data_IF_842353814826
#
_entry.id   IF_842353814826
#
_cell.length_a   1.000
_cell.length_b   1.000
_cell.length_c   1.000
_cell.angle_alpha   90.00
_cell.angle_beta   90.00
_cell.angle_gamma   90.00
#
_symmetry.space_group_name_H-M   'P 1'
#
loop_
_entity.id
_entity.type
_entity.pdbx_description
1 polymer ?
#
# COMPACT_ATOMS: atom_id res chain seq x y z
N UNK A 1 54.52 -27.17 13.69
CA UNK A 1 53.44 -26.68 14.88
C UNK A 1 52.29 -25.92 13.97
N UNK A 2 51.49 -26.78 14.29
CA UNK A 2 50.15 -26.36 13.59
C UNK A 2 48.92 -25.76 14.36
N UNK A 3 49.25 -24.94 13.56
CA UNK A 3 48.00 -23.80 14.22
C UNK A 3 46.63 -23.57 13.34
N UNK A 4 45.90 -24.87 13.83
CA UNK A 4 44.24 -24.91 14.02
C UNK A 4 43.68 -23.66 14.14
N UNK A 5 43.58 -22.80 13.23
CA UNK A 5 42.22 -21.74 13.39
C UNK A 5 40.83 -22.67 12.81
N UNK A 6 40.35 -22.63 13.69
CA UNK A 6 38.60 -22.97 13.15
C UNK A 6 37.58 -22.26 12.78
N UNK A 7 38.07 -21.88 11.61
CA UNK A 7 37.70 -21.15 10.96
C UNK A 7 35.77 -20.73 10.78
N UNK A 8 34.98 -21.53 11.72
CA UNK A 8 33.84 -22.17 11.51
C UNK A 8 33.07 -20.89 12.01
N UNK A 9 33.86 -20.39 13.00
CA UNK A 9 33.06 -19.54 13.75
C UNK A 9 33.32 -17.86 13.68
N UNK A 10 34.02 -17.94 12.82
CA UNK A 10 34.25 -16.08 12.48
C UNK A 10 32.69 -15.96 11.83
N UNK A 11 32.68 -14.69 12.51
CA UNK A 11 31.31 -13.90 11.67
C UNK A 11 31.31 -13.63 10.79
N UNK A 12 32.56 -13.15 9.44
CA UNK A 12 32.39 -12.74 7.87
C UNK A 12 32.07 -14.11 7.77
N UNK A 13 33.26 -15.46 7.74
CA UNK A 13 32.50 -16.72 7.20
C UNK A 13 31.38 -16.94 7.33
N UNK A 14 30.55 -16.86 8.92
CA UNK A 14 29.37 -17.11 8.88
C UNK A 14 28.21 -16.18 7.92
N UNK A 15 28.94 -14.80 7.90
CA UNK A 15 27.94 -13.74 6.97
C UNK A 15 27.72 -14.34 5.37
N UNK A 16 29.21 -14.83 5.21
CA UNK A 16 29.37 -15.02 3.64
C UNK A 16 28.98 -16.53 3.41
N UNK A 17 28.33 -17.84 4.69
CA UNK A 17 27.94 -18.65 4.20
C UNK A 17 26.60 -18.53 4.25
N UNK A 18 25.70 -17.63 5.13
CA UNK A 18 24.44 -17.06 4.87
C UNK A 18 23.90 -16.77 3.96
N UNK A 19 24.92 -15.49 3.06
CA UNK A 19 25.10 -15.34 1.47
C UNK A 19 24.84 -15.97 0.79
N UNK A 20 25.98 -16.87 0.98
CA UNK A 20 25.40 -18.19 -0.39
C UNK A 20 24.94 -19.05 0.11
N UNK A 21 24.06 -19.02 1.24
CA UNK A 21 22.92 -20.04 1.23
C UNK A 21 21.69 -19.28 0.89
N UNK A 22 21.75 -18.27 1.21
CA UNK A 22 20.55 -16.72 0.48
C UNK A 22 20.57 -16.81 -0.83
N UNK A 23 21.56 -16.81 -1.93
CA UNK A 23 21.81 -16.71 -3.02
C UNK A 23 21.42 -18.12 -3.76
N UNK A 24 21.67 -19.31 -2.79
CA UNK A 24 21.31 -20.46 -3.70
C UNK A 24 19.83 -20.96 -3.55
N UNK A 25 19.31 -20.76 -2.69
CA UNK A 25 17.91 -20.89 -2.22
C UNK A 25 17.30 -19.74 -3.17
N UNK A 26 18.02 -18.73 -3.62
CA UNK A 26 17.35 -17.70 -4.51
C UNK A 26 17.03 -17.96 -6.04
N UNK A 27 18.77 -19.05 -6.06
CA UNK A 27 18.48 -19.40 -7.79
C UNK A 27 18.00 -20.98 -8.14
N UNK A 28 17.47 -21.17 -6.97
CA UNK A 28 17.36 -22.91 -7.17
C UNK A 28 15.92 -23.09 -6.75
N UNK A 29 15.01 -22.28 -6.81
CA UNK A 29 13.52 -22.64 -6.12
C UNK A 29 12.42 -21.79 -7.24
N UNK A 30 11.41 -22.84 -7.50
CA UNK A 30 10.49 -22.86 -8.00
C UNK A 30 9.83 -21.30 -7.56
N UNK A 31 9.12 -20.21 -7.95
CA UNK A 31 8.40 -18.97 -7.95
C UNK A 31 7.33 -19.25 -6.81
N UNK A 32 7.57 -18.28 -5.52
CA UNK A 32 6.50 -18.19 -5.14
C UNK A 32 4.80 -18.49 -5.47
N UNK A 33 3.85 -19.27 -4.81
CA UNK A 33 2.35 -18.71 -5.75
C UNK A 33 2.30 -17.66 -4.66
N UNK A 34 1.56 -16.49 -5.35
CA UNK A 34 0.98 -15.67 -4.18
C UNK A 34 -0.27 -15.49 -4.33
N UNK A 35 -1.10 -14.61 -4.05
CA UNK A 35 -2.60 -14.32 -4.34
C UNK A 35 -3.32 -15.44 -4.54
N UNK A 36 -3.41 -16.46 -3.34
CA UNK A 36 -3.75 -17.73 -3.41
C UNK A 36 -5.11 -17.85 -2.96
N UNK A 37 -5.87 -17.06 -2.22
CA UNK A 37 -7.19 -17.20 -1.26
C UNK A 37 -8.32 -16.93 -3.26
N UNK A 38 -9.02 -17.84 -2.74
CA UNK A 38 -10.01 -18.07 -3.39
C UNK A 38 -10.90 -16.62 -3.85
N UNK A 39 -10.95 -16.40 -5.52
CA UNK A 39 -11.48 -14.71 -5.55
C UNK A 39 -12.12 -15.05 -7.06
N UNK A 40 -13.04 -14.30 -7.54
CA UNK A 40 -13.88 -14.03 -9.17
C UNK A 40 -13.61 -12.48 -9.31
N UNK A 41 -13.65 -12.56 -10.63
CA UNK A 41 -13.38 -11.27 -11.00
C UNK A 41 -15.30 -10.60 -11.41
N UNK A 42 -15.50 -9.49 -10.64
CA UNK A 42 -16.48 -8.71 -10.21
C UNK A 42 -17.01 -8.05 -11.41
N UNK A 43 -15.58 -7.07 -11.76
CA UNK A 43 -16.06 -5.99 -12.75
C UNK A 43 -14.43 -6.16 -13.09
N UNK A 44 -14.59 -5.44 -14.83
CA UNK A 44 -13.69 -4.97 -15.65
C UNK A 44 -13.77 -3.55 -16.49
N UNK A 45 -12.37 -2.83 -16.01
CA UNK A 45 -12.45 -1.52 -17.29
C UNK A 45 -11.17 -1.40 -17.85
N UNK A 46 -10.96 -1.25 -18.92
CA UNK A 46 -9.65 -1.33 -19.37
C UNK A 46 -8.64 -1.97 -18.86
N UNK A 47 -8.02 -1.86 -18.29
CA UNK A 47 -6.81 -2.76 -17.62
C UNK A 47 -7.20 -3.28 -16.05
N UNK A 48 -8.52 -2.45 -15.23
CA UNK A 48 -8.23 -2.73 -14.14
C UNK A 48 -9.48 -3.66 -13.55
N UNK A 49 -9.51 -4.36 -12.31
CA UNK A 49 -10.15 -5.47 -12.02
C UNK A 49 -10.44 -5.05 -10.48
N UNK A 50 -11.73 -5.46 -10.67
CA UNK A 50 -12.25 -5.72 -8.84
C UNK A 50 -12.00 -7.07 -8.62
N UNK A 51 -11.50 -7.71 -8.02
CA UNK A 51 -11.88 -9.13 -7.00
C UNK A 51 -12.68 -9.03 -6.46
N UNK A 52 -13.74 -10.42 -6.10
CA UNK A 52 -14.23 -10.26 -4.70
C UNK A 52 -13.55 -11.65 -4.33
N UNK A 53 -13.04 -11.83 -2.71
CA UNK A 53 -12.92 -12.95 -2.17
C UNK A 53 -14.26 -13.95 -1.31
N UNK A 54 -14.06 -15.00 -1.67
CA UNK A 54 -15.52 -15.98 -1.89
C UNK A 54 -15.30 -16.11 -0.35
N UNK A 55 -15.93 -15.93 0.74
CA UNK A 55 -16.06 -16.38 1.83
C UNK A 55 -16.05 -17.92 2.25
N UNK A 56 -15.33 -18.44 2.70
CA UNK A 56 -15.87 -19.81 3.31
C UNK A 56 -16.59 -20.02 4.63
N UNK A 57 -17.68 -19.84 4.39
CA UNK A 57 -18.90 -20.04 5.46
C UNK A 57 -19.59 -18.82 5.60
N UNK A 58 -20.26 -18.38 6.49
CA UNK A 58 -21.21 -17.38 6.94
C UNK A 58 -20.56 -16.36 6.80
N UNK A 59 -21.18 -14.97 5.72
CA UNK A 59 -20.53 -13.25 6.02
C UNK A 59 -21.20 -13.13 7.41
N UNK A 60 -20.51 -12.65 8.27
CA UNK A 60 -20.55 -12.17 9.59
C UNK A 60 -20.77 -10.80 9.80
N UNK A 61 -20.32 -9.89 8.60
CA UNK A 61 -20.47 -8.78 8.44
C UNK A 61 -21.04 -8.09 7.62
N UNK A 62 -21.98 -7.68 8.02
CA UNK A 62 -22.97 -6.56 6.61
C UNK A 62 -21.81 -6.02 5.46
N UNK A 63 -21.26 -4.94 6.37
CA UNK A 63 -20.55 -3.65 5.35
C UNK A 63 -19.43 -4.50 5.25
N UNK A 64 -19.41 -4.71 3.54
CA UNK A 64 -18.06 -5.21 3.10
C UNK A 64 -17.16 -4.42 2.95
N UNK A 65 -16.34 -4.58 2.73
CA UNK A 65 -14.43 -3.99 2.47
C UNK A 65 -13.56 -4.10 1.46
N UNK A 66 -13.65 -2.61 0.76
CA UNK A 66 -12.83 -2.47 -0.40
C UNK A 66 -11.82 -2.07 0.35
N UNK A 67 -10.89 -3.06 -0.81
CA UNK A 67 -9.52 -2.42 -0.70
C UNK A 67 -8.98 -2.08 -1.50
N UNK A 68 -8.29 -0.62 -1.80
CA UNK A 68 -7.81 0.10 -2.33
C UNK A 68 -5.95 0.29 -2.23
N UNK A 69 -5.52 -0.37 -3.27
CA UNK A 69 -3.98 0.02 -2.93
C UNK A 69 -3.05 1.22 -4.43
N UNK A 70 -2.15 0.85 -4.08
CA UNK A 70 -1.21 1.96 -4.86
C UNK A 70 -0.97 1.53 -6.07
N UNK A 71 -0.80 2.98 -6.84
CA UNK A 71 -0.55 2.82 -8.03
C UNK A 71 0.63 2.37 -9.07
N UNK A 72 1.50 1.69 -8.22
CA UNK A 72 3.36 1.76 -8.77
C UNK A 72 3.82 0.32 -7.99
N UNK A 73 2.45 -0.42 -7.78
CA UNK A 73 3.38 -2.01 -7.61
C UNK A 73 2.04 -2.85 -7.08
N UNK A 74 2.05 -3.68 -7.47
CA UNK A 74 0.96 -5.00 -7.59
C UNK A 74 0.12 -5.71 -6.54
N UNK A 75 -1.06 -5.30 -5.89
CA UNK A 75 -2.23 -5.62 -5.04
C UNK A 75 -1.96 -6.98 -4.37
N UNK A 76 -0.87 -7.64 -4.82
CA UNK A 76 -1.16 -8.88 -4.24
C UNK A 76 -0.37 -8.87 -3.17
N UNK A 77 0.17 -7.72 -2.57
CA UNK A 77 1.01 -8.16 -1.43
C UNK A 77 0.23 -7.80 0.09
N UNK A 78 -1.60 -7.49 -0.21
CA UNK A 78 -2.90 -7.76 0.59
C UNK A 78 -2.72 -9.35 0.27
N UNK A 79 -2.40 -10.00 -0.52
CA UNK A 79 -2.87 -11.45 -0.58
C UNK A 79 -2.01 -12.22 -0.56
N UNK A 80 -0.97 -11.76 0.04
CA UNK A 80 0.78 -12.32 -0.38
C UNK A 80 1.34 -14.21 -0.29
N UNK A 81 0.86 -14.57 0.51
CA UNK A 81 1.15 -16.35 0.83
C UNK A 81 -0.03 -16.69 2.00
N UNK A 82 -0.75 -18.01 2.21
CA UNK A 82 -1.13 -18.49 3.08
C UNK A 82 -0.32 -18.16 4.55
N UNK A 83 -1.23 -17.96 5.53
CA UNK A 83 -0.86 -17.33 6.52
C UNK A 83 -0.43 -15.90 6.91
N UNK A 84 -0.09 -16.06 5.75
CA UNK A 84 0.48 -14.11 5.96
C UNK A 84 -0.45 -13.30 4.99
N UNK A 85 -1.38 -13.15 5.07
CA UNK A 85 -2.50 -12.71 3.81
C UNK A 85 -3.46 -12.01 4.62
N UNK A 86 -3.64 -10.72 4.68
CA UNK A 86 -4.91 -10.02 5.17
C UNK A 86 -5.58 -10.02 4.68
N UNK A 87 -5.86 -10.39 3.34
CA UNK A 87 -7.68 -11.02 2.87
C UNK A 87 -7.90 -11.92 2.83
N UNK A 88 -7.07 -13.49 3.27
CA UNK A 88 -7.38 -14.70 4.53
C UNK A 88 -8.24 -14.10 5.49
N UNK A 89 -7.23 -13.27 6.23
CA UNK A 89 -7.52 -12.97 7.81
C UNK A 89 -8.71 -12.39 7.50
N UNK A 90 -9.18 -11.30 7.20
CA UNK A 90 -10.01 -10.75 6.71
C UNK A 90 -11.78 -12.04 6.58
N UNK A 91 -11.38 -12.14 5.34
CA UNK A 91 -12.57 -13.55 4.74
C UNK A 91 -12.46 -14.59 5.88
N UNK A 92 -11.84 -15.24 6.56
CA UNK A 92 -11.53 -16.05 7.72
C UNK A 92 -12.41 -15.25 8.80
N UNK A 93 -12.41 -14.09 9.03
CA UNK A 93 -13.06 -13.36 10.40
C UNK A 93 -14.38 -12.74 9.40
N UNK A 94 -15.14 -13.49 8.51
CA UNK A 94 -16.10 -13.44 8.16
C UNK A 94 -16.82 -11.71 7.35
N UNK A 95 -15.31 -11.06 7.14
CA UNK A 95 -16.07 -10.08 5.90
C UNK A 95 -16.23 -10.33 4.71
N UNK A 96 -17.01 -9.49 3.97
CA UNK A 96 -17.26 -9.81 2.47
C UNK A 96 -15.96 -8.55 1.80
N UNK A 97 -14.94 -9.48 1.21
CA UNK A 97 -13.91 -8.58 0.92
C UNK A 97 -13.22 -8.44 -0.86
N UNK A 98 -13.46 -6.97 -1.27
CA UNK A 98 -12.72 -6.77 -2.37
C UNK A 98 -11.34 -6.06 -2.46
N UNK A 99 -10.67 -6.88 -3.16
CA UNK A 99 -9.74 -5.92 -3.90
C UNK A 99 -9.59 -5.73 -4.88
N UNK A 100 -8.93 -4.20 -5.42
CA UNK A 100 -8.86 -3.35 -6.62
C UNK A 100 -7.18 -3.64 -7.00
N UNK A 101 -7.41 -4.34 -8.12
CA UNK A 101 -6.08 -4.19 -9.08
C UNK A 101 -6.24 -3.14 -10.19
N UNK A 102 -5.52 -1.89 -10.20
CA UNK A 102 -5.71 -0.92 -11.48
C UNK A 102 -5.11 -1.68 -12.96
N UNK A 103 -4.22 -2.60 -12.73
CA UNK A 103 -3.94 -3.26 -13.61
C UNK A 103 -2.37 -2.59 -14.00
N UNK A 104 -1.91 -3.15 -15.41
CA UNK A 104 -0.25 -2.68 -15.71
C UNK A 104 -0.98 -1.51 -16.99
N UNK A 105 -0.47 -0.16 -16.85
CA UNK A 105 -0.62 1.02 -17.22
C UNK A 105 0.39 0.62 -18.46
N UNK A 106 -0.29 1.34 -19.53
CA UNK A 106 0.78 1.26 -21.64
C UNK A 106 0.79 2.45 -21.62
N UNK A 107 1.37 2.47 -22.66
CA UNK A 107 2.04 4.28 -23.28
C UNK A 107 0.44 4.89 -23.41
N UNK A 108 -0.41 4.00 -23.75
CA UNK A 108 -1.90 4.62 -23.87
C UNK A 108 -2.37 5.34 -22.58
N UNK A 109 -2.21 4.72 -21.37
CA UNK A 109 -2.79 5.17 -20.15
C UNK A 109 -1.11 6.53 -19.33
N UNK A 110 -0.81 7.18 -20.16
CA UNK A 110 0.69 7.64 -19.45
C UNK A 110 -0.69 9.36 -19.08
N UNK A 111 -1.68 9.44 -19.63
CA UNK A 111 -2.70 10.82 -19.73
C UNK A 111 -3.13 10.70 -18.05
N UNK A 112 -3.36 9.69 -17.46
CA UNK A 112 -4.26 9.15 -16.31
C UNK A 112 -3.53 9.93 -14.84
N UNK A 113 -4.11 11.12 -14.53
CA UNK A 113 -4.12 11.69 -13.72
C UNK A 113 -4.90 10.87 -12.13
N UNK A 114 -4.90 11.64 -10.90
CA UNK A 114 -5.56 10.92 -9.97
C UNK A 114 -6.91 11.07 -9.83
N UNK A 115 -7.44 12.51 -10.57
CA UNK A 115 -8.50 12.47 -11.23
C UNK A 115 -9.56 11.38 -11.68
N UNK A 116 -8.88 10.62 -12.54
CA UNK A 116 -9.48 9.67 -13.20
C UNK A 116 -9.70 8.44 -12.08
N UNK A 117 -8.46 8.06 -11.67
CA UNK A 117 -9.14 7.13 -10.27
C UNK A 117 -9.63 7.90 -9.30
N UNK A 118 -9.59 8.45 -8.94
CA UNK A 118 -10.72 8.87 -7.51
C UNK A 118 -12.07 9.70 -8.39
N UNK A 119 -12.26 10.03 -9.43
CA UNK A 119 -13.66 10.09 -9.95
C UNK A 119 -14.12 9.32 -11.07
N UNK A 120 -13.11 8.53 -11.87
CA UNK A 120 -14.19 7.83 -12.49
C UNK A 120 -14.07 6.37 -11.55
N UNK A 121 -12.71 5.79 -11.98
CA UNK A 121 -12.60 4.28 -11.44
C UNK A 121 -13.25 3.80 -10.11
N UNK A 122 -12.94 4.97 -9.06
CA UNK A 122 -13.34 4.03 -7.64
C UNK A 122 -14.97 4.49 -7.65
N UNK A 123 -15.44 5.03 -7.98
CA UNK A 123 -17.22 5.38 -7.70
C UNK A 123 -17.63 4.08 -8.62
N UNK A 124 -17.37 3.53 -9.61
CA UNK A 124 -17.88 2.67 -10.28
C UNK A 124 -17.68 1.36 -9.44
N UNK A 125 -16.60 1.36 -9.03
CA UNK A 125 -15.68 -0.26 -8.32
C UNK A 125 -16.57 0.06 -6.89
N UNK A 126 -17.23 0.99 -5.99
CA UNK A 126 -17.77 1.03 -5.06
C UNK A 126 -19.33 0.85 -5.35
N UNK A 127 -19.91 1.47 -6.53
CA UNK A 127 -21.06 1.01 -7.10
C UNK A 127 -21.25 -0.50 -7.38
N UNK A 128 -20.11 -0.69 -7.95
CA UNK A 128 -19.82 -2.50 -7.89
C UNK A 128 -19.93 -3.40 -6.58
N UNK A 129 -19.40 -2.88 -5.69
CA UNK A 129 -19.12 -3.77 -4.79
C UNK A 129 -20.22 -3.46 -3.91
N UNK A 130 -21.05 -2.68 -3.74
CA UNK A 130 -22.78 -2.69 -2.80
C UNK A 130 -23.52 -3.21 -3.84
N UNK A 131 -23.64 -3.36 -5.17
CA UNK A 131 -24.43 -4.06 -5.75
C UNK A 131 -24.45 -5.63 -5.23
N UNK A 132 -23.05 -5.99 -5.44
CA UNK A 132 -22.71 -7.77 -5.49
C UNK A 132 -22.67 -7.73 -4.37
N UNK A 133 -22.68 -7.19 -3.20
CA UNK A 133 -22.73 -7.43 -1.71
C UNK A 133 -24.27 -7.47 -1.46
N UNK A 134 -24.83 -6.45 -1.91
CA UNK A 134 -26.19 -6.25 -1.61
C UNK A 134 -26.67 -5.31 0.06
N UNK A 135 -25.08 -4.37 0.02
CA UNK A 135 -24.99 -3.44 1.30
C UNK A 135 -25.46 -2.11 0.88
N UNK A 136 -25.61 -1.26 1.49
CA UNK A 136 -25.96 0.38 0.77
C UNK A 136 -24.75 1.25 1.26
N UNK A 137 -23.94 0.89 2.53
CA UNK A 137 -22.74 1.17 2.46
C UNK A 137 -21.32 0.26 3.00
N UNK A 138 -20.19 0.64 2.47
CA UNK A 138 -19.14 -0.25 2.32
C UNK A 138 -18.25 0.40 3.69
N UNK A 139 -16.65 -0.07 3.78
CA UNK A 139 -15.73 -0.07 4.53
C UNK A 139 -14.74 0.56 2.99
N UNK A 140 -13.75 1.31 3.08
CA UNK A 140 -12.73 2.10 2.04
C UNK A 140 -11.47 1.81 2.80
N UNK A 141 -11.01 0.80 2.70
CA UNK A 141 -9.64 0.65 2.70
C UNK A 141 -8.45 0.79 1.88
N UNK A 142 -7.17 1.91 2.28
CA UNK A 142 -6.70 3.01 1.41
C UNK A 142 -4.91 2.45 1.97
N UNK A 143 -4.47 1.38 1.22
CA UNK A 143 -3.00 1.39 1.84
C UNK A 143 -1.86 1.91 0.82
N UNK A 144 -0.84 2.51 1.37
CA UNK A 144 -0.09 3.81 0.80
C UNK A 144 -0.93 4.83 -0.07
N UNK A 145 -0.73 4.91 -1.42
CA UNK A 145 -1.43 5.67 -2.30
C UNK A 145 -3.18 5.57 -2.19
N UNK A 146 -3.35 4.27 -2.08
CA UNK A 146 -4.12 3.79 -2.39
C UNK A 146 -5.27 4.74 -1.02
N UNK A 147 -4.74 4.39 0.13
CA UNK A 147 -5.04 5.59 1.31
C UNK A 147 -5.47 7.01 0.58
N UNK A 148 -4.20 7.26 -0.01
CA UNK A 148 -4.61 9.01 -0.66
C UNK A 148 -5.74 8.96 -1.42
N UNK A 149 -5.75 8.29 -2.52
CA UNK A 149 -6.98 8.15 -3.33
C UNK A 149 -7.94 8.15 -2.22
N UNK A 150 -8.39 6.83 -1.57
CA UNK A 150 -9.66 7.05 -1.09
C UNK A 150 -9.97 8.08 0.08
N UNK A 151 -8.50 9.15 0.83
CA UNK A 151 -9.30 10.12 1.22
C UNK A 151 -9.48 11.07 0.51
N UNK A 152 -9.45 11.52 -0.33
CA UNK A 152 -9.66 12.30 -1.86
C UNK A 152 -10.98 11.62 -1.79
N UNK A 153 -11.18 10.69 -2.21
CA UNK A 153 -12.61 10.06 -2.71
C UNK A 153 -14.00 10.83 -1.40
N UNK A 154 -13.47 10.26 -0.46
CA UNK A 154 -14.38 10.44 0.89
C UNK A 154 -14.25 12.01 0.99
N UNK A 155 -13.57 12.69 0.68
CA UNK A 155 -13.75 14.18 0.61
C UNK A 155 -14.48 15.13 -0.68
N UNK A 156 -14.61 14.78 -1.10
CA UNK A 156 -15.19 14.89 -2.39
C UNK A 156 -16.81 14.27 -2.54
N UNK A 157 -16.96 13.32 -1.62
CA UNK A 157 -18.38 12.73 -1.52
C UNK A 157 -18.28 12.56 0.10
N UNK A 158 -19.05 13.30 0.51
CA UNK A 158 -19.14 13.64 2.08
C UNK A 158 -20.03 12.71 2.50
N UNK A 159 -21.23 13.01 1.19
CA UNK A 159 -22.60 12.01 1.80
C UNK A 159 -22.65 10.89 0.86
N UNK A 160 -21.29 9.92 0.88
CA UNK A 160 -21.52 9.11 -0.11
C UNK A 160 -21.64 7.40 0.80
N UNK A 161 -21.55 6.85 0.51
CA UNK A 161 -22.03 5.53 0.55
C UNK A 161 -20.68 4.52 1.32
N UNK A 162 -20.30 5.79 2.29
CA UNK A 162 -19.07 5.59 3.16
C UNK A 162 -19.75 5.00 4.47
N UNK A 163 -19.28 3.99 5.25
CA UNK A 163 -19.54 3.68 6.54
C UNK A 163 -18.20 4.26 7.22
N UNK A 164 -17.01 3.34 6.57
CA UNK A 164 -15.70 3.51 7.35
C UNK A 164 -14.51 4.45 6.54
N UNK A 165 -13.37 4.56 6.63
CA UNK A 165 -12.00 5.15 6.20
C UNK A 165 -11.36 4.50 7.05
N UNK A 166 -9.98 3.28 6.39
CA UNK A 166 -8.69 2.88 6.57
C UNK A 166 -8.03 3.29 6.12
N UNK A 167 -6.40 3.88 6.72
CA UNK A 167 -5.76 4.74 5.74
C UNK A 167 -4.28 4.12 6.54
N UNK A 168 -3.74 2.90 5.92
CA UNK A 168 -2.74 2.18 6.44
C UNK A 168 -1.38 3.18 5.62
N UNK A 169 -0.70 3.18 6.11
CA UNK A 169 0.94 3.46 5.48
C UNK A 169 0.30 4.88 4.56
N UNK A 170 -0.79 5.73 4.54
CA UNK A 170 -1.52 6.81 3.83
C UNK A 170 -1.00 7.74 3.39
N UNK A 171 -0.24 8.24 2.67
CA UNK A 171 0.27 9.86 2.74
C UNK A 171 -0.26 10.77 2.20
N UNK A 172 -1.05 11.47 3.47
CA UNK A 172 -1.72 12.61 3.40
C UNK A 172 -1.14 14.29 3.71
N UNK A 173 0.05 14.24 4.04
CA UNK A 173 0.77 15.65 4.87
C UNK A 173 2.35 15.86 4.30
N UNK A 174 2.64 16.20 3.76
CA UNK A 174 4.32 16.29 2.83
C UNK A 174 4.74 17.69 3.21
N UNK A 175 4.64 18.75 4.33
CA UNK A 175 5.30 19.88 4.41
C UNK A 175 6.58 19.61 5.25
N UNK A 176 6.56 18.27 6.20
CA UNK A 176 7.73 18.80 7.21
C UNK A 176 8.72 18.00 6.59
N UNK A 177 10.21 18.07 6.71
CA UNK A 177 11.12 17.14 6.36
C UNK A 177 11.44 15.75 6.70
N UNK A 178 10.55 15.74 7.89
CA UNK A 178 10.55 13.79 8.01
C UNK A 178 9.42 13.50 7.48
N UNK A 179 8.69 13.99 6.84
CA UNK A 179 7.52 13.24 6.28
C UNK A 179 7.82 13.26 4.50
N UNK A 180 9.05 13.79 4.45
CA UNK A 180 9.59 13.97 2.90
C UNK A 180 10.24 12.59 2.90
N UNK A 181 10.62 11.82 3.63
CA UNK A 181 11.19 10.38 3.55
C UNK A 181 12.36 10.11 2.31
N UNK A 182 11.70 9.07 1.72
CA UNK A 182 12.66 8.60 0.31
C UNK A 182 12.68 9.55 -0.54
N UNK A 183 11.37 10.33 -0.76
CA UNK A 183 11.31 11.07 -1.89
C UNK A 183 11.35 12.68 -1.61
N UNK A 184 12.10 12.85 -0.81
CA UNK A 184 13.12 14.03 -0.37
C UNK A 184 13.94 14.52 -1.82
N UNK A 185 14.67 13.71 -2.30
CA UNK A 185 15.09 14.38 -3.55
C UNK A 185 14.22 15.33 -4.91
N UNK A 186 12.48 14.44 -4.75
CA UNK A 186 11.88 15.02 -5.87
C UNK A 186 10.91 16.12 -5.18
N UNK A 187 11.55 16.55 -3.97
CA UNK A 187 10.88 18.06 -3.24
C UNK A 187 11.39 19.11 -4.12
N UNK A 188 12.84 19.40 -4.44
CA UNK A 188 13.45 20.45 -4.57
C UNK A 188 13.38 20.41 -6.15
N UNK A 189 13.15 21.55 -6.36
CA UNK A 189 12.64 22.31 -7.93
C UNK A 189 13.85 22.41 -8.69
N UNK A 190 15.01 22.72 -8.04
CA UNK A 190 16.36 23.01 -8.51
C UNK A 190 17.17 21.58 -9.14
N UNK A 191 16.68 20.26 -8.50
CA UNK A 191 17.27 19.25 -8.28
C UNK A 191 16.51 17.96 -9.30
N UNK A 192 15.08 17.83 -9.12
CA UNK A 192 14.66 16.96 -9.79
C UNK A 192 13.26 18.44 -10.85
N UNK A 193 12.77 17.78 -12.46
CA UNK A 193 11.81 18.16 -12.80
C UNK A 193 11.19 17.01 -13.64
N UNK A 194 9.76 16.53 -13.50
CA UNK A 194 8.94 15.43 -13.71
C UNK A 194 9.26 15.59 -15.18
N UNK A 195 9.17 16.77 -15.81
CA UNK A 195 8.70 16.77 -17.09
C UNK A 195 9.34 16.05 -18.21
N UNK A 196 10.61 16.18 -18.29
CA UNK A 196 12.03 15.29 -19.00
C UNK A 196 11.92 13.90 -19.26
N UNK A 197 11.19 13.61 -17.06
CA UNK A 197 10.95 12.18 -17.45
C UNK A 197 9.79 11.52 -17.93
N UNK A 198 8.96 12.21 -18.14
CA UNK A 198 7.84 11.81 -18.26
C UNK A 198 7.88 12.13 -20.10
N UNK A 199 8.34 12.76 -20.27
CA UNK A 199 8.85 13.10 -21.97
C UNK A 199 9.29 11.76 -22.74
N UNK A 200 10.30 11.22 -21.54
CA UNK A 200 11.62 10.12 -21.85
C UNK A 200 11.06 8.79 -21.97
N UNK A 201 9.44 8.54 -21.26
CA UNK A 201 9.30 6.92 -20.56
C UNK A 201 7.42 7.45 -20.52
N UNK A 202 7.21 8.57 -20.74
CA UNK A 202 5.44 8.83 -21.07
C UNK A 202 4.81 8.20 -19.46
N UNK A 203 4.93 6.66 -18.76
CA UNK A 203 4.73 6.19 -17.53
C UNK A 203 6.18 5.87 -17.38
N UNK A 204 6.32 6.46 -15.59
CA UNK A 204 7.63 6.44 -15.28
C UNK A 204 8.03 4.48 -14.38
N UNK A 205 9.08 4.03 -15.24
CA UNK A 205 9.45 2.68 -14.79
C UNK A 205 9.71 3.30 -13.36
N UNK A 206 8.98 1.35 -12.48
CA UNK A 206 8.76 1.29 -11.10
C UNK A 206 10.29 1.67 -10.98
N UNK A 207 10.89 0.82 -11.27
CA UNK A 207 12.51 0.89 -11.03
C UNK A 207 13.39 2.10 -10.81
N UNK A 208 12.92 3.29 -11.79
CA UNK A 208 13.51 4.45 -11.48
C UNK A 208 12.92 5.19 -10.27
N UNK A 209 11.28 4.53 -9.91
CA UNK A 209 11.14 5.25 -8.95
C UNK A 209 11.85 4.96 -7.27
N UNK A 210 12.58 3.91 -7.21
CA UNK A 210 12.74 3.13 -6.03
C UNK A 210 14.61 3.03 -6.27
N UNK A 211 14.78 3.73 -7.60
CA UNK A 211 16.44 3.59 -7.31
C UNK A 211 16.79 2.70 -7.90
N UNK A 212 16.23 1.35 -8.57
CA UNK A 212 17.10 0.08 -9.05
C UNK A 212 16.26 -0.72 -7.96
N UNK A 213 16.25 -1.92 -8.03
CA UNK A 213 15.41 -2.87 -6.91
C UNK A 213 16.96 -3.04 -5.50
N UNK A 214 17.91 -2.80 -6.20
CA UNK A 214 18.88 -2.52 -5.33
C UNK A 214 19.41 -1.37 -3.82
N UNK A 215 18.46 -0.83 -3.93
CA UNK A 215 17.58 -0.01 -2.68
C UNK A 215 16.93 -0.40 -2.25
N UNK A 216 15.80 -0.79 -2.17
CA UNK A 216 15.09 -2.08 -1.52
C UNK A 216 15.89 -3.49 -1.02
N UNK A 217 16.71 -3.83 -2.05
CA UNK A 217 17.58 -4.54 -1.56
C UNK A 217 18.67 -4.54 -0.66
N UNK A 218 18.62 -3.09 -0.91
CA UNK A 218 19.60 -2.55 0.78
C UNK A 218 18.87 -2.57 2.22
N UNK A 219 17.64 -2.78 2.09
CA UNK A 219 16.75 -2.92 2.69
C UNK A 219 16.91 -4.19 3.38
N UNK A 220 17.69 -5.31 2.64
CA UNK A 220 18.35 -6.94 3.18
C UNK A 220 19.22 -6.83 4.15
N UNK A 221 20.07 -5.47 3.99
CA UNK A 221 21.15 -5.29 4.86
C UNK A 221 20.64 -4.56 6.16
N UNK A 222 19.25 -4.17 6.90
CA UNK A 222 18.27 -3.88 7.53
C UNK A 222 17.97 -4.77 8.77
N UNK A 223 18.44 -4.71 9.72
CA UNK A 223 18.14 -5.15 11.19
C UNK A 223 16.59 -5.97 11.22
N UNK A 224 15.75 -5.47 10.36
CA UNK A 224 14.40 -5.66 10.57
C UNK A 224 13.68 -6.86 9.10
N UNK A 225 14.78 -6.47 7.79
CA UNK A 225 14.78 -7.57 7.23
C UNK A 225 15.36 -8.41 7.16
N UNK A 226 16.43 -8.55 8.02
CA UNK A 226 17.76 -9.51 8.69
C UNK A 226 17.05 -9.99 9.57
N UNK A 227 16.06 -10.21 10.31
CA UNK A 227 15.16 -10.42 11.38
C UNK A 227 14.30 -11.29 10.84
N UNK A 228 13.58 -10.71 9.80
CA UNK A 228 12.41 -11.48 8.79
C UNK A 228 13.18 -12.49 8.35
N UNK A 229 14.76 -12.45 7.88
CA UNK A 229 15.26 -13.42 7.05
C UNK A 229 16.08 -14.95 8.24
N UNK A 230 15.60 -13.60 9.08
CA UNK A 230 16.48 -15.07 10.57
C UNK A 230 15.23 -15.89 11.37
N UNK A 231 14.11 -15.38 11.25
CA UNK A 231 12.96 -16.59 11.92
C UNK A 231 12.85 -17.60 10.66
N UNK A 232 12.44 -16.98 9.18
CA UNK A 232 12.70 -18.03 8.61
C UNK A 232 12.99 -17.57 7.29
N UNK A 233 13.54 -18.14 6.44
CA UNK A 233 13.56 -18.30 4.90
C UNK A 233 11.68 -18.88 4.63
N UNK A 234 11.25 -18.07 4.70
CA UNK A 234 10.34 -18.02 4.75
C UNK A 234 9.58 -17.99 3.12
N UNK A 235 8.44 -18.63 2.43
CA UNK A 235 7.63 -18.02 1.52
C UNK A 235 7.36 -16.88 1.21
N UNK A 236 7.16 -16.46 2.49
CA UNK A 236 6.70 -14.70 2.76
C UNK A 236 7.85 -14.28 2.38
N UNK A 237 9.36 -14.18 3.18
CA UNK A 237 10.56 -13.33 2.52
C UNK A 237 10.41 -13.59 1.01
N UNK A 238 10.33 -14.32 0.35
CA UNK A 238 10.78 -14.71 -1.47
C UNK A 238 9.88 -14.06 -1.83
N UNK A 239 8.42 -14.43 -1.59
CA UNK A 239 7.38 -13.45 -2.00
C UNK A 239 7.17 -12.01 -1.93
N UNK A 240 7.64 -11.50 -0.77
CA UNK A 240 7.37 -10.09 -0.84
C UNK A 240 8.77 -9.62 -1.34
N UNK A 241 10.11 -10.09 -1.75
CA UNK A 241 11.16 -9.85 -2.61
C UNK A 241 10.91 -9.62 -3.73
N UNK A 242 9.87 -10.84 -4.48
CA UNK A 242 9.57 -11.13 -5.73
C UNK A 242 8.54 -9.99 -6.03
N UNK A 243 7.53 -9.72 -4.95
CA UNK A 243 6.55 -8.43 -5.18
C UNK A 243 7.35 -6.87 -5.38
N UNK A 244 8.66 -6.56 -4.80
CA UNK A 244 9.22 -5.54 -5.09
C UNK A 244 9.88 -5.18 -6.32
N UNK A 245 10.57 -6.62 -6.87
CA UNK A 245 10.46 -6.55 -8.24
C UNK A 245 9.18 -6.45 -9.32
N UNK A 246 8.60 -6.68 -8.90
CA UNK A 246 7.06 -6.66 -10.23
C UNK A 246 6.68 -5.33 -9.54
N UNK A 247 7.35 -4.46 -10.22
CA UNK A 247 6.77 -2.85 -9.98
C UNK A 247 6.34 -2.64 -11.30
N UNK A 248 5.14 -1.36 -11.36
CA UNK A 248 4.14 -1.21 -11.87
C UNK A 248 4.56 0.37 -12.40
N UNK A 249 4.79 0.56 -13.85
CA UNK A 249 5.25 1.76 -14.54
C UNK A 249 3.95 3.17 -13.52
N UNK A 250 4.56 3.92 -13.28
CA UNK A 250 3.78 4.84 -12.79
C UNK A 250 3.12 6.00 -13.96
N UNK A 251 1.66 6.34 -14.03
CA UNK A 251 0.96 7.11 -15.47
C UNK A 251 1.90 8.51 -15.52
N UNK A 252 2.40 8.85 -16.51
CA UNK A 252 2.94 9.95 -16.41
C UNK A 252 2.20 11.49 -15.61
N UNK A 253 0.87 11.47 -16.10
CA UNK A 253 0.26 12.76 -15.50
C UNK A 253 -0.01 12.52 -13.64
N UNK A 254 -0.17 11.22 -13.07
CA UNK A 254 -0.54 11.06 -11.67
C UNK A 254 1.37 10.79 -11.11
N UNK A 255 2.20 11.09 -11.93
CA UNK A 255 3.44 10.69 -11.58
C UNK A 255 3.71 12.53 -11.26
N UNK A 256 3.60 13.42 -12.02
CA UNK A 256 3.77 14.70 -12.33
C UNK A 256 2.77 15.17 -11.24
N UNK A 257 1.94 14.91 -11.17
CA UNK A 257 1.16 15.54 -9.78
C UNK A 257 1.21 15.21 -8.52
N UNK A 258 1.91 13.80 -8.62
CA UNK A 258 2.61 12.83 -6.67
C UNK A 258 4.01 13.68 -6.94
N UNK A 259 4.58 14.06 -7.98
CA UNK A 259 5.44 15.30 -7.13
C UNK A 259 5.32 16.58 -7.05
N UNK A 260 4.89 17.17 -8.22
CA UNK A 260 4.04 18.45 -7.97
C UNK A 260 3.44 19.02 -6.98
N UNK A 261 2.28 18.33 -6.78
CA UNK A 261 0.86 19.05 -6.08
C UNK A 261 1.18 18.53 -4.66
N UNK A 262 1.74 16.85 -4.47
CA UNK A 262 1.89 16.27 -3.08
C UNK A 262 3.01 16.83 -2.30
N UNK A 263 4.81 16.18 -2.99
CA UNK A 263 5.57 16.08 -2.33
C UNK A 263 5.91 17.73 -2.14
N UNK A 264 5.90 18.37 -3.39
CA UNK A 264 6.53 19.70 -3.81
C UNK A 264 5.75 20.76 -3.11
N UNK A 265 4.59 21.11 -3.39
CA UNK A 265 3.15 22.18 -2.43
C UNK A 265 2.67 21.24 -1.62
N UNK A 266 2.37 20.66 -1.01
CA UNK A 266 1.72 19.71 -0.07
C UNK A 266 0.47 20.04 -0.75
N UNK A 267 -0.11 20.48 -1.84
CA UNK A 267 -2.01 21.14 -1.96
C UNK A 267 -3.08 20.24 -0.99
N UNK A 268 -2.55 19.13 -0.90
CA UNK A 268 -3.36 18.05 -0.61
C UNK A 268 -3.78 18.66 0.93
N UNK A 269 -2.58 18.44 1.72
CA UNK A 269 -2.91 19.34 2.83
C UNK A 269 -3.39 20.66 3.27
N UNK A 270 -3.04 21.28 2.52
CA UNK A 270 -3.72 22.63 2.15
C UNK A 270 -5.04 22.77 1.74
N UNK A 271 -5.62 22.08 1.08
CA UNK A 271 -6.91 22.06 1.08
C UNK A 271 -6.90 22.99 -0.62
N UNK A 272 -5.81 22.82 -1.29
CA UNK A 272 -5.44 23.50 -2.77
C UNK A 272 -5.40 22.91 -3.98
N UNK A 273 -5.57 21.01 -3.28
CA UNK A 273 -5.80 20.71 -4.53
C UNK A 273 -7.24 20.25 -5.50
N UNK A 274 -7.02 20.49 -6.80
CA UNK A 274 -8.15 20.45 -7.79
C UNK A 274 -8.29 19.04 -8.09
N UNK A 275 -9.34 18.17 -8.10
CA UNK A 275 -9.72 17.39 -9.58
C UNK A 275 -10.29 17.72 -10.52
N UNK A 276 -10.32 18.16 -11.62
CA UNK A 276 -10.85 18.66 -12.15
C UNK A 276 -12.11 19.51 -12.07
N UNK A 277 -11.35 21.22 -11.34
CA UNK A 277 -11.94 22.06 -10.60
C UNK A 277 -13.30 21.55 -9.59
N UNK A 278 -13.27 20.13 -9.00
CA UNK A 278 -13.47 20.13 -7.69
C UNK A 278 -12.37 19.92 -6.67
N UNK A 279 -12.49 21.08 -5.59
CA UNK A 279 -11.67 21.05 -4.57
C UNK A 279 -11.73 20.03 -3.50
N UNK A 280 -10.30 19.70 -2.99
CA UNK A 280 -10.27 18.31 -2.15
C UNK A 280 -10.11 19.08 -0.65
N UNK A 281 -11.38 18.82 -0.20
CA UNK A 281 -10.83 19.35 1.34
C UNK A 281 -11.42 18.02 1.74
N UNK A 282 -10.10 17.96 2.84
CA UNK A 282 -10.15 16.33 3.90
C UNK A 282 -10.91 16.64 5.26
N UNK A 283 -11.27 17.83 5.42
CA UNK A 283 -11.97 18.23 6.34
C UNK A 283 -13.51 17.81 5.70
N UNK A 284 -13.41 17.55 5.08
CA UNK A 284 -15.49 17.12 4.76
C UNK A 284 -15.43 15.48 4.50
N UNK A 285 -14.42 14.57 5.35
CA UNK A 285 -14.38 13.00 5.71
C UNK A 285 -14.98 13.33 6.86
N UNK A 286 -15.68 12.60 7.22
CA UNK A 286 -16.74 12.53 7.98
C UNK A 286 -17.02 11.45 8.96
N UNK A 287 -16.86 10.69 8.37
CA UNK A 287 -16.85 9.16 8.08
C UNK A 287 -15.53 8.88 10.04
N UNK A 288 -15.94 7.51 10.75
CA UNK A 288 -14.97 7.63 11.72
C UNK A 288 -13.72 6.57 10.31
N UNK A 289 -12.83 7.39 10.70
CA UNK A 289 -11.08 6.94 10.52
C UNK A 289 -10.53 6.20 11.27
N UNK A 290 -9.50 5.05 11.01
CA UNK A 290 -8.75 4.42 11.65
C UNK A 290 -7.17 4.98 10.66
N UNK A 291 -6.14 5.57 10.89
CA UNK A 291 -5.15 6.21 10.41
C UNK A 291 -3.94 5.24 11.03
N UNK A 292 -3.08 4.10 10.24
CA UNK A 292 -2.49 3.29 10.90
C UNK A 292 -0.78 3.62 10.57
N UNK A 293 -0.41 4.03 11.13
CA UNK A 293 1.26 4.13 10.86
C UNK A 293 2.58 2.98 11.18
N UNK A 294 3.74 2.96 10.54
CA UNK A 294 5.03 2.43 10.91
C UNK A 294 5.88 3.53 11.48
N UNK A 295 6.45 3.10 12.61
CA UNK A 295 7.39 4.04 13.04
C UNK A 295 8.79 4.03 12.62
N UNK A 296 8.81 3.00 11.63
CA UNK A 296 10.02 2.80 10.70
C UNK A 296 10.16 2.93 9.22
N UNK A 297 8.77 3.21 8.85
CA UNK A 297 8.50 3.54 7.33
C UNK A 297 9.12 4.65 6.97
N UNK A 298 9.43 4.34 5.93
CA UNK A 298 11.01 5.29 5.57
C UNK A 298 10.01 5.54 3.92
N UNK A 299 9.01 5.27 3.68
CA UNK A 299 8.55 5.30 2.34
C UNK A 299 7.08 6.07 2.61
N UNK A 300 6.34 5.75 3.83
CA UNK A 300 5.31 6.95 4.17
C UNK A 300 5.67 6.95 5.64
N UNK A 301 6.73 8.11 5.76
CA UNK A 301 6.98 8.14 7.50
C UNK A 301 6.19 8.70 8.47
N UNK A 302 5.50 8.26 9.75
CA UNK A 302 4.51 8.24 10.08
C UNK A 302 4.05 9.93 10.20
N UNK A 303 5.05 11.03 9.70
CA UNK A 303 3.62 12.30 10.17
C UNK A 303 3.03 12.49 8.82
N UNK A 304 3.69 11.74 7.62
CA UNK A 304 2.53 11.35 6.51
C UNK A 304 1.84 11.20 7.21
N UNK A 305 1.29 10.26 7.33
CA UNK A 305 -0.26 9.54 7.90
C UNK A 305 -0.48 10.14 9.39
N UNK A 306 -0.03 10.74 10.17
CA UNK A 306 -0.60 11.28 11.45
C UNK A 306 -1.28 12.72 10.49
N UNK A 307 -0.67 13.31 9.94
CA UNK A 307 -1.57 14.65 9.26
C UNK A 307 -3.24 14.18 9.04
N UNK A 308 -3.57 13.13 8.69
CA UNK A 308 -4.97 12.95 8.72
C UNK A 308 -5.68 12.83 10.25
N UNK A 309 -4.98 12.84 11.36
CA UNK A 309 -5.87 13.11 11.97
C UNK A 309 -6.08 14.74 12.78
N UNK A 310 -5.14 15.50 12.09
CA UNK A 310 -5.56 17.14 11.72
C UNK A 310 -6.66 17.62 11.15
N UNK A 311 -6.46 16.84 9.74
CA UNK A 311 -7.37 17.07 7.96
C UNK A 311 -8.22 16.89 8.27
N UNK A 312 -9.02 15.52 8.57
CA UNK A 312 -10.21 14.81 8.56
C UNK A 312 -10.99 15.72 9.76
N UNK A 313 -12.26 15.87 9.23
CA UNK A 313 -13.61 16.47 10.33
C UNK A 313 -14.11 15.26 10.68
N UNK A 314 -13.49 14.12 10.40
CA UNK A 314 -14.31 13.12 11.53
C UNK A 314 -14.12 13.83 12.63
N UNK A 315 -15.14 12.95 13.69
CA UNK A 315 -15.45 13.28 15.05
C UNK A 315 -14.88 11.65 15.34
N UNK A 316 -14.77 10.57 14.84
CA UNK A 316 -14.17 9.74 15.18
C UNK A 316 -13.12 9.26 14.25
N UNK A 317 -12.14 9.70 15.13
CA UNK A 317 -10.65 9.20 14.36
C UNK A 317 -9.63 8.61 15.14
N UNK A 318 -8.83 7.90 15.13
CA UNK A 318 -8.05 6.51 15.67
C UNK A 318 -6.83 6.92 15.12
N UNK A 319 -5.58 6.62 15.80
CA UNK A 319 -4.78 6.88 15.04
C UNK A 319 -3.46 5.94 15.89
N UNK A 320 -3.10 4.62 14.96
CA UNK A 320 -2.20 3.58 15.65
C UNK A 320 -0.72 3.65 15.18
N UNK A 321 -0.07 4.22 15.58
CA UNK A 321 1.49 3.75 15.32
C UNK A 321 2.36 2.44 15.63
N UNK A 322 2.69 1.89 14.86
CA UNK A 322 3.19 0.59 14.96
C UNK A 322 4.77 0.38 14.51
N UNK A 323 5.50 -0.16 15.77
CA UNK A 323 6.91 -0.62 15.70
C UNK A 323 7.26 -1.60 13.83
N UNK A 324 6.71 -1.22 12.60
CA UNK A 324 7.02 -2.00 11.45
C UNK A 324 7.71 -0.67 10.63
N UNK A 325 7.96 -1.23 9.73
CA UNK A 325 8.24 -0.31 7.98
C UNK A 325 7.23 -0.76 7.55
N UNK A 326 7.02 -0.11 6.48
CA UNK A 326 6.28 -0.15 5.14
C UNK A 326 5.90 -1.57 5.16
N UNK A 327 6.06 -2.44 4.21
CA UNK A 327 5.83 -3.93 4.01
C UNK A 327 5.46 -4.63 5.41
N UNK A 328 5.94 -4.78 6.60
CA UNK A 328 5.73 -4.93 7.84
C UNK A 328 4.90 -4.53 8.75
N UNK A 329 3.69 -3.60 7.98
CA UNK A 329 2.45 -3.45 8.51
C UNK A 329 1.59 -4.18 7.93
N UNK A 330 1.53 -4.42 6.58
CA UNK A 330 0.79 -5.43 5.97
C UNK A 330 1.18 -7.20 6.03
N UNK A 331 2.31 -7.39 6.26
CA UNK A 331 2.41 -8.65 6.46
C UNK A 331 3.64 -8.94 7.31
N UNK A 332 3.58 -10.33 8.30
CA UNK A 332 4.45 -10.69 9.23
C UNK A 332 4.27 -10.19 10.36
N UNK A 333 4.97 -10.30 11.40
CA UNK A 333 4.90 -10.60 12.61
C UNK A 333 3.88 -9.49 13.80
N UNK A 334 4.40 -8.27 12.90
CA UNK A 334 3.57 -6.94 13.64
C UNK A 334 2.34 -6.98 13.05
N UNK A 335 2.26 -7.14 11.65
CA UNK A 335 0.45 -7.27 10.88
C UNK A 335 -0.09 -8.29 11.82
N UNK A 336 0.40 -9.35 11.52
CA UNK A 336 -0.02 -10.57 12.41
C UNK A 336 -0.67 -10.42 14.02
N UNK A 337 0.21 -10.16 14.54
CA UNK A 337 -0.11 -9.97 16.03
C UNK A 337 -0.56 -8.83 16.84
N UNK A 338 -0.66 -7.73 15.92
CA UNK A 338 -1.09 -6.26 16.35
C UNK A 338 -2.20 -5.74 15.60
N UNK A 339 -1.61 -5.61 14.13
CA UNK A 339 -2.26 -4.66 13.13
C UNK A 339 -3.77 -5.70 13.17
N UNK A 340 -3.84 -6.93 12.47
CA UNK A 340 -5.11 -7.45 12.01
C UNK A 340 -6.07 -7.84 13.27
N UNK A 341 -5.61 -8.00 14.24
CA UNK A 341 -6.71 -8.14 15.51
C UNK A 341 -7.68 -6.93 15.69
N UNK A 342 -7.01 -6.03 15.76
CA UNK A 342 -7.36 -4.39 15.85
C UNK A 342 -8.09 -4.12 14.67
N UNK A 343 -7.69 -4.09 13.75
CA UNK A 343 -8.65 -4.00 12.80
C UNK A 343 -9.72 -4.76 12.28
N UNK A 344 -9.63 -5.68 12.75
CA UNK A 344 -10.88 -6.70 12.57
C UNK A 344 -12.09 -5.92 13.83
N UNK A 345 -11.12 -6.11 15.15
CA UNK A 345 -12.01 -5.13 15.92
C UNK A 345 -12.93 -3.77 15.85
N UNK A 346 -11.99 -3.00 14.95
CA UNK A 346 -12.52 -2.15 14.54
C UNK A 346 -13.23 -1.69 13.75
N UNK A 347 -13.46 -2.68 12.47
CA UNK A 347 -14.61 -3.16 11.62
C UNK A 347 -15.65 -3.22 12.06
N UNK A 348 -15.57 -4.85 13.22
CA UNK A 348 -16.56 -5.48 13.57
C UNK A 348 -17.48 -5.01 14.44
N UNK A 349 -17.14 -3.45 15.15
CA UNK A 349 -18.13 -2.61 15.85
C UNK A 349 -18.57 -1.88 15.50
N UNK A 350 -18.26 -1.42 13.85
CA UNK A 350 -18.91 -0.53 13.01
C UNK A 350 -19.37 -1.32 11.94
N UNK A 351 -19.73 -2.84 11.87
CA UNK A 351 -20.46 -3.48 10.84
C UNK A 351 -21.36 -3.78 10.75
N UNK A 352 -22.15 -3.09 11.91
CA UNK A 352 -23.60 -3.57 12.66
C UNK A 352 -24.82 -2.82 12.15
#
# INVERSE_FOLDING_TARGET
MRIGVDDRDNPETIRLKKYATGAHLLIERDPVETGQTPKEIVWTKNKARLYRYVPEGEKRHPVPVLLVYALILRPYVLDLVPDNSLVEHLVGEGFDVYLLDWGVPGEEDRGLGFEHYVLDYLPRMIRKVLRTSGSEELTLFGYCQGGTISAMYAALVPDGPLRNLVLLAAPVGFASEEARGLFKPLTSERFFDPDPVIEAFGNVPATDLFGGGNRLAGAADRPEVAHLAREAFTDSFLAASEWVDDGVPFPGEAFRSWVLDFHRHDRLARGELELRGRRVELSNVRVPVLSVAGEEDVICPLPQAEAAMDLVGSREKEFLPLAAGHVGLMAGPVAKGKFWPRLVDWLARRSA
#
